data_IF_175550594189
#
_entry.id   IF_175550594189
#
_cell.length_a   1.000
_cell.length_b   1.000
_cell.length_c   1.000
_cell.angle_alpha   90.00
_cell.angle_beta   90.00
_cell.angle_gamma   90.00
#
_symmetry.space_group_name_H-M   'P 1'
#
loop_
_entity.id
_entity.type
_entity.pdbx_description
1 polymer ?
#
# COMPACT_ATOMS: atom_id res chain seq x y z
N UNK A 1 -22.40 -16.08 9.37
CA UNK A 1 -20.93 -15.22 9.93
C UNK A 1 -20.22 -14.50 9.11
N UNK A 2 -19.26 -14.98 8.43
CA UNK A 2 -18.54 -13.55 7.58
C UNK A 2 -19.55 -12.92 6.84
N UNK A 3 -20.24 -13.63 6.15
CA UNK A 3 -21.01 -12.41 4.76
C UNK A 3 -22.28 -11.93 5.85
N UNK A 4 -22.33 -11.88 7.27
CA UNK A 4 -22.99 -10.95 8.17
C UNK A 4 -22.24 -9.87 8.75
N UNK A 5 -20.70 -10.52 8.85
CA UNK A 5 -20.04 -9.13 9.52
C UNK A 5 -19.39 -8.12 8.30
N UNK A 6 -18.64 -9.38 7.36
CA UNK A 6 -17.72 -8.06 6.61
C UNK A 6 -18.51 -6.83 5.50
N UNK A 7 -19.61 -6.77 5.20
CA UNK A 7 -20.51 -5.67 4.80
C UNK A 7 -20.65 -4.86 5.66
N UNK A 8 -20.67 -5.07 6.88
CA UNK A 8 -20.89 -3.86 8.22
C UNK A 8 -19.77 -2.82 7.84
N UNK A 9 -18.79 -3.31 7.68
CA UNK A 9 -17.19 -2.14 7.81
C UNK A 9 -17.52 -1.26 6.31
N UNK A 10 -18.00 -1.97 5.21
CA UNK A 10 -18.10 -1.18 3.48
C UNK A 10 -19.06 -0.24 3.92
N UNK A 11 -20.20 -0.96 4.82
CA UNK A 11 -21.43 0.34 4.83
C UNK A 11 -21.26 1.85 5.60
N UNK A 12 -20.92 0.82 7.05
CA UNK A 12 -20.28 1.92 7.90
C UNK A 12 -19.50 3.11 7.70
N UNK A 13 -18.07 2.32 6.57
CA UNK A 13 -17.19 3.16 6.53
C UNK A 13 -17.78 4.51 5.35
N UNK A 14 -18.58 4.12 4.63
CA UNK A 14 -19.01 5.44 3.76
C UNK A 14 -20.02 6.05 4.16
N UNK A 15 -21.10 5.46 5.18
CA UNK A 15 -21.83 6.64 5.91
C UNK A 15 -20.62 7.24 7.12
N UNK A 16 -19.69 7.07 7.57
CA UNK A 16 -19.33 7.58 8.40
C UNK A 16 -17.94 8.68 8.19
N UNK A 17 -17.25 8.33 6.73
CA UNK A 17 -16.54 9.05 6.17
C UNK A 17 -16.76 10.35 5.76
N UNK A 18 -17.99 10.71 5.53
CA UNK A 18 -18.58 11.97 5.45
C UNK A 18 -18.96 13.06 6.03
N UNK A 19 -19.29 12.42 7.53
CA UNK A 19 -19.70 13.15 8.77
C UNK A 19 -17.87 13.42 9.47
N UNK A 20 -17.37 12.56 9.61
CA UNK A 20 -15.92 12.42 9.99
C UNK A 20 -15.17 13.51 9.12
N UNK A 21 -14.56 13.62 8.02
CA UNK A 21 -14.41 14.87 7.02
C UNK A 21 -14.71 16.23 7.55
N UNK A 22 -16.24 16.22 7.49
CA UNK A 22 -16.84 17.64 8.01
C UNK A 22 -16.43 18.21 9.09
N UNK A 23 -16.45 16.89 10.06
CA UNK A 23 -16.32 17.54 11.35
C UNK A 23 -14.78 17.75 11.77
N UNK A 24 -13.79 17.27 10.48
CA UNK A 24 -12.50 17.23 11.35
C UNK A 24 -11.87 18.49 10.81
N UNK A 25 -12.23 19.31 10.19
CA UNK A 25 -12.27 20.76 9.57
C UNK A 25 -12.63 21.94 10.54
N UNK A 26 -14.31 21.47 11.13
CA UNK A 26 -15.11 22.30 11.62
C UNK A 26 -14.39 22.35 13.66
N UNK A 27 -13.68 21.19 13.77
CA UNK A 27 -13.49 20.80 15.16
C UNK A 27 -12.05 20.86 15.76
N UNK A 28 -11.61 21.23 14.31
CA UNK A 28 -9.73 21.50 14.50
C UNK A 28 -8.82 20.41 14.75
N UNK A 29 -9.53 19.32 14.05
CA UNK A 29 -8.84 17.51 14.55
C UNK A 29 -8.52 17.07 15.74
N UNK A 30 -8.23 17.83 16.44
CA UNK A 30 -7.95 17.10 18.24
C UNK A 30 -8.85 16.31 18.32
N UNK A 31 -10.13 16.30 18.50
CA UNK A 31 -11.79 15.67 19.04
C UNK A 31 -11.74 13.85 17.43
N UNK A 32 -11.78 14.33 16.63
CA UNK A 32 -11.56 13.57 15.46
C UNK A 32 -10.66 12.30 16.23
N UNK A 33 -9.03 12.84 16.72
CA UNK A 33 -8.30 12.12 16.77
C UNK A 33 -8.23 11.13 18.33
N UNK A 34 -9.19 11.79 19.04
CA UNK A 34 -9.52 10.72 20.38
C UNK A 34 -10.63 10.27 20.15
N UNK A 35 -11.16 10.67 19.21
CA UNK A 35 -12.45 9.51 18.44
C UNK A 35 -11.55 8.38 17.95
N UNK A 36 -10.72 8.29 17.16
CA UNK A 36 -9.91 7.48 16.36
C UNK A 36 -9.66 6.59 17.43
N UNK A 37 -8.58 7.08 18.71
CA UNK A 37 -8.34 6.48 19.53
C UNK A 37 -9.15 5.89 20.58
N UNK A 38 -10.45 5.88 20.86
CA UNK A 38 -11.36 5.34 21.79
C UNK A 38 -11.96 4.27 20.58
N UNK A 39 -12.10 4.50 19.38
CA UNK A 39 -12.45 3.37 18.61
C UNK A 39 -12.00 1.91 18.17
N UNK A 40 -10.23 2.72 18.25
CA UNK A 40 -9.40 1.44 18.19
C UNK A 40 -9.27 0.50 19.51
N UNK A 41 -9.64 1.08 20.44
CA UNK A 41 -9.85 0.72 21.88
C UNK A 41 -10.78 -0.69 22.41
N UNK A 42 -12.13 0.01 21.69
CA UNK A 42 -13.31 -0.91 21.59
C UNK A 42 -13.03 -1.64 20.69
N UNK A 43 -12.55 -1.71 19.56
CA UNK A 43 -12.18 -2.78 18.49
C UNK A 43 -11.35 -4.04 19.20
N UNK A 44 -10.15 -3.52 20.00
CA UNK A 44 -9.21 -4.43 20.78
C UNK A 44 -10.55 -5.15 21.80
N UNK A 45 -10.75 -4.51 22.53
CA UNK A 45 -12.00 -5.05 23.63
C UNK A 45 -13.29 -5.72 23.18
N UNK A 46 -13.43 -5.65 22.00
CA UNK A 46 -14.71 -6.12 21.54
C UNK A 46 -13.86 -8.00 20.86
N UNK A 47 -12.59 -7.17 20.21
CA UNK A 47 -11.73 -8.69 19.83
C UNK A 47 -11.50 -9.46 20.89
N UNK A 48 -11.37 -9.23 21.99
CA UNK A 48 -10.51 -9.79 23.23
C UNK A 48 -11.87 -10.70 23.69
N UNK A 49 -13.05 -9.90 23.89
CA UNK A 49 -14.02 -10.71 25.07
C UNK A 49 -14.75 -10.81 23.98
N UNK A 50 -15.21 -10.84 22.96
CA UNK A 50 -16.38 -11.36 22.17
C UNK A 50 -16.70 -12.35 21.45
N UNK A 51 -17.63 -12.97 21.57
CA UNK A 51 -18.10 -14.95 21.00
C UNK A 51 -19.08 -14.48 20.01
N UNK A 52 -20.13 -13.39 19.91
CA UNK A 52 -21.35 -13.44 19.41
C UNK A 52 -21.26 -12.58 17.82
N UNK A 53 -21.60 -12.64 16.68
CA UNK A 53 -21.77 -11.74 15.54
C UNK A 53 -21.96 -10.74 15.70
N UNK A 54 -23.21 -10.79 16.41
CA UNK A 54 -23.37 -8.35 17.00
C UNK A 54 -22.31 -7.89 17.18
N UNK A 55 -21.44 -8.64 18.43
CA UNK A 55 -20.37 -7.99 18.62
C UNK A 55 -19.17 -7.40 17.65
N UNK A 56 -19.32 -8.96 16.82
CA UNK A 56 -18.13 -8.59 15.72
C UNK A 56 -18.74 -7.77 14.61
N UNK A 57 -19.63 -7.73 14.53
CA UNK A 57 -20.54 -6.16 13.24
C UNK A 57 -20.38 -5.00 14.24
N UNK A 58 -20.24 -4.98 15.71
CA UNK A 58 -19.98 -3.48 15.95
C UNK A 58 -18.30 -3.51 16.14
N UNK A 59 -17.91 -4.41 15.97
CA UNK A 59 -16.37 -4.38 15.63
C UNK A 59 -15.67 -3.70 14.73
N UNK A 60 -16.72 -4.08 13.28
CA UNK A 60 -16.38 -3.78 11.79
C UNK A 60 -16.80 -2.04 12.45
N UNK A 61 -18.04 -1.96 12.60
CA UNK A 61 -18.54 -0.62 13.00
C UNK A 61 -17.23 0.40 13.09
N UNK A 62 -16.83 0.70 14.47
CA UNK A 62 -15.72 0.83 15.35
C UNK A 62 -14.67 1.07 14.64
N UNK A 63 -14.25 -0.24 13.74
CA UNK A 63 -13.11 0.09 12.83
C UNK A 63 -13.06 0.62 11.78
N UNK A 64 -14.59 1.24 10.75
CA UNK A 64 -14.60 2.01 9.72
C UNK A 64 -14.56 3.50 10.13
N UNK A 65 -15.23 3.52 11.47
CA UNK A 65 -14.88 5.13 12.19
C UNK A 65 -13.14 5.28 12.43
N UNK A 66 -12.33 4.41 12.78
CA UNK A 66 -11.01 4.03 12.85
C UNK A 66 -10.51 4.67 11.58
N UNK A 67 -10.83 4.04 10.52
CA UNK A 67 -10.30 4.41 9.13
C UNK A 67 -10.78 5.35 8.85
N UNK A 68 -11.98 6.23 9.06
CA UNK A 68 -12.47 7.37 8.52
C UNK A 68 -11.52 8.64 9.30
N UNK A 69 -11.53 8.16 10.36
CA UNK A 69 -10.18 9.39 10.81
C UNK A 69 -8.81 9.57 10.70
N UNK A 70 -8.45 8.31 10.48
CA UNK A 70 -7.22 8.05 9.59
C UNK A 70 -6.80 9.22 8.76
N UNK A 71 -7.65 9.63 8.19
CA UNK A 71 -7.65 10.31 6.62
C UNK A 71 -7.43 11.72 7.43
N UNK A 72 -8.21 12.21 8.66
CA UNK A 72 -7.92 13.45 8.66
C UNK A 72 -6.89 13.51 9.94
N UNK A 73 -6.52 12.53 10.48
CA UNK A 73 -4.50 12.51 10.99
C UNK A 73 -3.94 12.79 10.13
N UNK A 74 -4.06 12.41 8.74
CA UNK A 74 -2.93 12.44 7.82
C UNK A 74 -2.86 13.97 7.68
N UNK A 75 -4.19 14.90 7.20
CA UNK A 75 -3.72 16.46 6.97
C UNK A 75 -3.40 17.18 8.31
N UNK A 76 -3.91 16.87 9.58
CA UNK A 76 -3.57 17.56 11.15
C UNK A 76 -1.81 17.33 11.59
N UNK A 77 -1.58 16.15 10.91
CA UNK A 77 0.04 16.28 11.05
C UNK A 77 1.00 16.88 9.97
N UNK A 78 0.45 17.48 8.94
CA UNK A 78 1.07 18.16 7.96
C UNK A 78 0.78 20.15 8.71
N UNK A 79 -0.63 20.25 8.98
CA UNK A 79 -1.00 21.66 9.63
C UNK A 79 -0.20 21.79 10.86
N UNK A 80 0.61 20.91 11.67
CA UNK A 80 1.52 20.92 12.61
C UNK A 80 2.78 21.03 12.67
N UNK A 81 3.29 20.93 10.94
CA UNK A 81 4.92 21.11 10.56
C UNK A 81 4.95 22.39 9.72
N UNK A 82 6.08 22.72 9.70
CA UNK A 82 6.47 24.25 8.35
C UNK A 82 6.16 23.57 7.03
N UNK A 83 6.14 24.36 6.21
CA UNK A 83 6.01 23.77 4.70
C UNK A 83 7.13 23.24 3.91
N UNK A 84 8.25 23.32 4.62
CA UNK A 84 9.70 22.77 4.23
C UNK A 84 10.37 21.54 5.06
N UNK A 85 9.14 21.21 5.55
CA UNK A 85 9.61 20.06 6.26
C UNK A 85 8.36 18.51 6.14
N UNK A 86 7.54 18.97 4.91
CA UNK A 86 6.19 18.10 4.63
C UNK A 86 7.05 17.23 4.08
N UNK A 87 7.65 16.66 3.16
CA UNK A 87 8.22 16.05 2.62
C UNK A 87 8.84 15.01 3.58
N UNK A 88 9.63 15.47 4.86
CA UNK A 88 10.35 14.63 5.43
C UNK A 88 9.20 14.01 6.42
N UNK A 89 8.28 14.61 7.09
CA UNK A 89 6.91 14.21 7.69
C UNK A 89 6.16 13.34 6.66
N UNK A 90 6.01 13.30 5.81
CA UNK A 90 5.27 12.05 4.93
C UNK A 90 6.48 11.14 4.71
N UNK A 91 7.08 10.90 5.06
CA UNK A 91 8.67 10.18 4.97
C UNK A 91 8.11 9.10 6.11
N UNK A 92 8.75 9.74 7.10
CA UNK A 92 8.33 9.23 8.49
C UNK A 92 6.83 8.68 8.76
N UNK A 93 6.27 9.29 8.46
CA UNK A 93 4.81 8.71 9.02
C UNK A 93 4.55 7.80 7.97
N UNK A 94 5.30 7.31 6.52
CA UNK A 94 5.20 6.56 6.08
C UNK A 94 5.77 5.35 6.51
N UNK A 95 7.05 5.62 6.88
CA UNK A 95 7.85 4.66 7.57
C UNK A 95 7.62 4.43 8.58
N UNK A 96 6.85 4.85 9.68
CA UNK A 96 5.98 4.06 11.12
C UNK A 96 5.19 3.04 10.84
N UNK A 97 4.55 3.12 9.90
CA UNK A 97 2.96 2.51 9.40
C UNK A 97 3.65 1.20 9.37
N UNK A 98 4.54 1.31 7.95
CA UNK A 98 5.17 0.08 7.34
C UNK A 98 6.03 -0.79 8.89
N UNK A 99 6.96 0.13 9.81
CA UNK A 99 7.24 -1.03 10.50
C UNK A 99 6.41 -1.32 11.61
N UNK A 100 4.81 -1.31 11.99
CA UNK A 100 4.27 -1.36 12.59
C UNK A 100 3.55 -2.52 12.33
N UNK A 101 3.28 -2.33 10.34
CA UNK A 101 2.61 -3.78 10.25
C UNK A 101 3.95 -5.07 10.07
N UNK A 102 5.25 -4.42 9.62
CA UNK A 102 6.00 -5.70 9.71
C UNK A 102 5.82 -6.27 11.46
N UNK A 103 6.27 -5.33 12.11
CA UNK A 103 6.24 -5.76 13.88
C UNK A 103 5.47 -6.58 14.40
N UNK A 104 3.72 -6.23 13.63
CA UNK A 104 3.23 -7.21 13.85
C UNK A 104 2.80 -8.08 13.34
N UNK A 105 3.33 -8.49 12.13
CA UNK A 105 2.99 -9.55 11.15
C UNK A 105 4.14 -10.48 12.08
N UNK A 106 5.04 -9.86 12.25
CA UNK A 106 6.21 -11.31 12.60
C UNK A 106 5.93 -11.25 14.38
N UNK A 107 4.91 -10.49 15.12
CA UNK A 107 4.63 -11.08 16.67
C UNK A 107 3.25 -11.89 16.30
N UNK A 108 2.54 -11.27 15.26
CA UNK A 108 1.16 -12.44 15.24
C UNK A 108 1.61 -14.04 14.95
N UNK A 109 2.74 -13.94 14.16
CA UNK A 109 3.31 -15.41 13.24
C UNK A 109 3.87 -16.27 14.57
N UNK A 110 4.67 -15.72 15.14
CA UNK A 110 5.29 -16.10 16.57
C UNK A 110 4.43 -16.33 17.62
N UNK A 111 2.80 -16.21 17.69
CA UNK A 111 1.51 -16.34 18.72
C UNK A 111 0.89 -17.54 18.11
N UNK A 112 1.27 -17.40 16.95
CA UNK A 112 0.10 -18.47 16.43
C UNK A 112 0.49 -19.89 15.91
N UNK A 113 1.79 -19.92 16.01
CA UNK A 113 2.79 -20.96 15.57
C UNK A 113 2.36 -22.25 16.46
N UNK A 114 1.66 -23.17 16.83
CA UNK A 114 1.38 -24.03 17.87
C UNK A 114 3.39 -25.21 18.56
N UNK A 115 2.83 -24.34 20.14
CA UNK A 115 4.18 -24.66 21.15
C UNK A 115 3.38 -25.67 21.45
N UNK A 116 3.92 -27.31 20.27
CA UNK A 116 3.07 -28.19 20.63
C UNK A 116 4.41 -29.23 21.41
N UNK A 117 5.07 -28.26 22.35
CA UNK A 117 5.73 -29.60 22.92
C UNK A 117 5.82 -29.06 24.80
N UNK A 118 5.72 -30.25 25.40
CA UNK A 118 5.31 -30.55 26.71
C UNK A 118 6.04 -28.87 27.94
N UNK A 119 5.02 -28.29 28.68
CA UNK A 119 5.88 -27.71 29.23
C UNK A 119 7.01 -28.25 30.49
N UNK A 120 8.42 -27.86 30.30
CA UNK A 120 8.96 -28.70 31.26
C UNK A 120 10.65 -28.32 30.58
N UNK A 121 11.11 -27.22 31.12
CA UNK A 121 12.76 -26.97 30.94
C UNK A 121 12.52 -26.02 29.63
N UNK A 122 12.77 -25.13 29.52
CA UNK A 122 13.07 -23.77 28.25
C UNK A 122 14.60 -23.61 28.28
N UNK A 123 15.64 -24.05 27.36
CA UNK A 123 16.82 -23.44 27.01
C UNK A 123 16.21 -22.09 26.50
N UNK A 124 17.14 -21.06 26.03
CA UNK A 124 16.19 -19.55 25.29
C UNK A 124 16.97 -19.68 23.90
N UNK A 125 17.77 -21.55 23.56
CA UNK A 125 17.86 -21.13 22.16
C UNK A 125 16.68 -21.46 21.25
N UNK A 126 15.70 -21.19 21.29
CA UNK A 126 14.37 -20.90 20.55
C UNK A 126 13.70 -19.87 19.68
N UNK A 127 14.23 -18.95 20.45
CA UNK A 127 13.96 -17.67 19.58
C UNK A 127 15.28 -17.55 18.38
N UNK A 128 16.10 -17.70 18.72
CA UNK A 128 16.78 -17.60 17.21
C UNK A 128 16.47 -19.16 16.23
N UNK A 129 16.14 -20.34 16.86
CA UNK A 129 15.92 -20.95 15.39
C UNK A 129 14.95 -20.96 14.80
N UNK A 130 13.62 -20.17 15.38
CA UNK A 130 12.71 -20.04 14.63
C UNK A 130 12.32 -18.95 13.57
N UNK A 131 13.09 -17.96 14.18
CA UNK A 131 13.20 -16.59 12.75
C UNK A 131 14.91 -17.09 11.52
N UNK A 132 15.41 -18.03 12.41
CA UNK A 132 16.37 -18.70 11.66
C UNK A 132 15.97 -19.92 10.77
N UNK A 133 15.14 -20.57 11.43
CA UNK A 133 14.58 -21.20 10.14
C UNK A 133 13.24 -20.73 9.62
N UNK A 134 12.61 -19.27 9.78
CA UNK A 134 11.99 -18.74 8.74
C UNK A 134 12.38 -18.00 7.62
N UNK A 135 14.46 -17.59 8.40
CA UNK A 135 14.90 -16.64 7.44
C UNK A 135 15.07 -17.67 6.31
N UNK A 136 16.01 -18.95 7.06
CA UNK A 136 16.45 -20.19 6.23
C UNK A 136 15.53 -20.98 5.08
N UNK A 137 14.10 -20.54 5.66
CA UNK A 137 13.09 -21.13 4.75
C UNK A 137 12.69 -20.09 3.32
N UNK A 138 13.00 -18.79 4.05
CA UNK A 138 12.36 -17.74 2.86
C UNK A 138 13.60 -17.91 1.50
N UNK A 139 15.30 -18.20 2.14
CA UNK A 139 16.33 -18.28 1.41
C UNK A 139 15.97 -19.10 0.51
N UNK A 140 15.56 -20.60 0.88
CA UNK A 140 15.48 -21.57 0.31
C UNK A 140 14.01 -21.66 -0.95
N UNK A 141 13.06 -21.21 0.16
CA UNK A 141 11.65 -21.06 -1.02
C UNK A 141 11.91 -19.61 -2.00
N UNK A 142 12.87 -18.81 -1.82
CA UNK A 142 13.57 -17.40 -2.75
C UNK A 142 14.34 -18.36 -4.07
N UNK A 143 15.00 -18.87 -3.59
CA UNK A 143 15.33 -19.84 -4.84
C UNK A 143 14.03 -20.72 -5.90
N UNK A 144 12.92 -20.37 -5.55
CA UNK A 144 11.82 -21.00 -6.45
C UNK A 144 11.56 -19.59 -7.52
N UNK A 145 11.93 -20.55 -9.00
CA UNK A 145 12.22 -19.36 -9.83
C UNK A 145 10.64 -18.49 -10.29
N UNK A 146 9.88 -18.86 -10.10
CA UNK A 146 8.63 -18.42 -10.64
C UNK A 146 8.13 -17.21 -9.33
N UNK A 147 8.78 -17.63 -7.79
CA UNK A 147 8.30 -16.82 -6.56
C UNK A 147 9.37 -15.76 -6.86
N UNK A 148 10.83 -16.18 -7.53
CA UNK A 148 11.52 -15.01 -7.20
C UNK A 148 11.28 -14.04 -8.60
N UNK A 149 11.05 -14.21 -9.17
CA UNK A 149 10.15 -13.51 -10.66
C UNK A 149 9.24 -12.51 -10.32
N UNK A 150 7.66 -13.20 -9.86
CA UNK A 150 7.19 -12.09 -9.32
C UNK A 150 7.53 -11.37 -7.97
N UNK A 151 8.29 -11.67 -7.04
CA UNK A 151 8.78 -11.07 -5.80
C UNK A 151 9.84 -9.55 -6.68
N UNK A 152 10.70 -9.93 -7.09
CA UNK A 152 11.14 -9.04 -7.71
C UNK A 152 9.96 -7.98 -8.67
N UNK A 153 9.49 -8.45 -9.68
CA UNK A 153 8.20 -7.40 -9.82
C UNK A 153 8.07 -6.68 -9.13
N UNK A 154 7.15 -7.35 -7.79
CA UNK A 154 6.96 -6.66 -7.26
C UNK A 154 7.62 -5.55 -6.33
N UNK A 155 8.53 -5.80 -6.30
CA UNK A 155 9.35 -4.92 -5.16
C UNK A 155 10.27 -3.48 -6.57
N UNK A 156 10.25 -3.70 -7.75
CA UNK A 156 10.61 -2.54 -8.80
C UNK A 156 9.27 -1.81 -8.82
N UNK A 157 8.28 -2.92 -9.53
CA UNK A 157 6.85 -2.21 -9.97
C UNK A 157 6.44 -1.04 -8.96
N UNK A 158 6.71 -1.92 -7.50
CA UNK A 158 6.01 -0.86 -6.53
C UNK A 158 6.32 0.47 -6.29
N UNK A 159 7.89 0.20 -6.09
CA UNK A 159 8.97 1.24 -5.86
C UNK A 159 8.85 2.27 -7.27
N UNK A 160 8.65 2.05 -8.41
CA UNK A 160 8.35 2.53 -9.80
C UNK A 160 7.43 3.26 -9.33
N UNK A 161 5.73 2.56 -9.20
CA UNK A 161 4.93 3.37 -9.22
C UNK A 161 4.62 3.92 -8.10
N UNK A 162 4.91 3.94 -6.87
CA UNK A 162 4.79 4.97 -5.74
C UNK A 162 5.49 6.47 -6.27
N UNK A 163 6.85 6.33 -7.03
CA UNK A 163 7.87 7.70 -7.13
C UNK A 163 6.87 7.99 -8.17
N UNK A 164 6.10 7.50 -9.17
CA UNK A 164 5.27 8.24 -10.12
C UNK A 164 3.82 9.04 -9.57
N UNK A 165 3.53 8.40 -9.19
CA UNK A 165 2.10 8.61 -8.36
C UNK A 165 2.73 9.77 -7.05
N UNK A 166 3.91 9.83 -6.50
CA UNK A 166 4.20 11.31 -5.93
C UNK A 166 4.57 12.38 -7.03
N UNK A 167 5.52 12.13 -7.89
CA UNK A 167 5.95 12.91 -8.61
C UNK A 167 4.96 13.77 -9.69
N UNK A 168 3.81 13.30 -9.92
CA UNK A 168 3.01 13.52 -11.39
C UNK A 168 2.09 14.15 -11.05
N UNK A 169 1.91 14.90 -10.31
CA UNK A 169 1.24 16.19 -9.76
C UNK A 169 2.19 17.12 -10.00
N UNK A 170 3.43 17.50 -9.78
CA UNK A 170 4.42 18.21 -9.87
C UNK A 170 4.70 18.15 -11.21
N UNK A 171 4.93 17.13 -12.27
CA UNK A 171 4.85 17.21 -13.77
C UNK A 171 3.82 17.52 -14.23
N UNK A 172 2.76 17.55 -13.89
CA UNK A 172 1.26 18.34 -14.50
C UNK A 172 1.43 20.00 -13.83
N UNK A 173 1.75 19.79 -13.52
CA UNK A 173 1.97 21.79 -12.82
C UNK A 173 3.03 22.23 -13.48
N UNK A 174 3.96 21.37 -14.01
CA UNK A 174 5.01 22.09 -15.23
C UNK A 174 4.55 21.99 -16.61
N UNK A 175 3.55 21.31 -16.73
CA UNK A 175 3.40 20.75 -18.13
C UNK A 175 1.75 22.09 -18.23
N UNK A 176 1.09 22.27 -17.16
CA UNK A 176 -0.04 23.49 -17.14
C UNK A 176 0.29 23.87 -15.83
N UNK A 177 1.00 25.07 -16.21
CA UNK A 177 1.02 26.03 -14.67
C UNK A 177 -0.14 26.87 -14.09
N UNK A 178 -0.64 26.37 -12.33
CA UNK A 178 -2.03 26.40 -12.05
C UNK A 178 -2.63 28.20 -12.28
N UNK A 179 -1.71 28.85 -12.67
CA UNK A 179 -1.47 30.41 -13.40
C UNK A 179 -2.86 30.80 -13.95
N UNK A 180 -3.57 29.76 -15.14
CA UNK A 180 -4.62 29.72 -16.23
C UNK A 180 -5.93 28.41 -14.97
N UNK A 181 -6.10 28.87 -14.14
CA UNK A 181 -7.17 28.09 -13.34
C UNK A 181 -8.40 27.46 -13.84
N UNK A 182 -8.66 27.82 -15.32
CA UNK A 182 -10.13 27.37 -16.18
C UNK A 182 -9.85 26.04 -17.01
N UNK A 183 -8.81 25.25 -16.93
CA UNK A 183 -8.49 24.20 -17.48
C UNK A 183 -7.56 22.89 -16.75
N UNK A 184 -7.57 22.66 -15.27
CA UNK A 184 -7.14 22.26 -14.38
C UNK A 184 -7.74 20.63 -13.78
N UNK A 185 -7.67 19.93 -14.59
CA UNK A 185 -8.72 18.69 -14.26
C UNK A 185 -7.65 17.41 -13.69
N UNK A 186 -6.77 17.39 -12.69
CA UNK A 186 -5.99 16.79 -12.34
C UNK A 186 -7.03 15.15 -11.59
N UNK A 187 -8.47 15.96 -10.30
CA UNK A 187 -8.43 15.46 -9.63
C UNK A 187 -9.86 14.15 -10.33
N UNK A 188 -10.61 15.01 -11.97
CA UNK A 188 -10.62 13.57 -12.99
C UNK A 188 -9.78 12.88 -13.38
N UNK A 189 -8.27 13.15 -13.39
CA UNK A 189 -7.64 12.01 -13.77
C UNK A 189 -7.14 11.00 -13.05
N UNK A 190 -7.64 11.57 -11.62
CA UNK A 190 -7.10 10.77 -10.20
C UNK A 190 -8.63 9.26 -10.45
N UNK A 191 -10.16 10.36 -10.25
CA UNK A 191 -11.02 9.42 -10.24
C UNK A 191 -10.84 8.39 -11.86
N UNK A 192 -10.50 8.80 -12.83
CA UNK A 192 -11.06 8.10 -14.18
C UNK A 192 -9.67 6.84 -13.84
N UNK A 193 -8.36 7.27 -13.57
CA UNK A 193 -7.69 6.10 -13.08
C UNK A 193 -7.85 5.24 -11.77
N UNK A 194 -8.12 5.93 -10.99
CA UNK A 194 -9.04 4.81 -9.82
C UNK A 194 -9.83 3.95 -10.01
N UNK A 195 -10.61 4.17 -11.22
CA UNK A 195 -11.93 3.57 -11.71
C UNK A 195 -11.50 2.36 -12.80
N UNK A 196 -10.63 2.81 -13.38
CA UNK A 196 -9.99 2.09 -14.45
C UNK A 196 -9.06 1.22 -13.82
N UNK A 197 -8.26 1.30 -12.68
CA UNK A 197 -7.62 0.46 -11.57
C UNK A 197 -8.55 -0.91 -10.87
N UNK A 198 -9.59 0.21 -11.13
CA UNK A 198 -10.35 -1.06 -10.21
C UNK A 198 -11.43 -2.03 -11.61
N UNK A 199 -11.72 -1.62 -12.48
CA UNK A 199 -11.70 -2.71 -13.44
C UNK A 199 -10.82 -3.67 -14.10
N UNK A 200 -10.03 -3.28 -14.01
CA UNK A 200 -8.69 -3.98 -14.48
C UNK A 200 -8.50 -5.03 -13.11
N UNK A 201 -8.54 -4.34 -12.11
CA UNK A 201 -8.18 -5.48 -11.20
C UNK A 201 -9.45 -6.20 -10.66
N UNK A 202 -10.50 -5.95 -10.74
CA UNK A 202 -11.44 -6.94 -10.97
C UNK A 202 -11.14 -7.88 -11.85
N UNK A 203 -11.31 -7.37 -13.15
CA UNK A 203 -10.70 -8.21 -14.37
C UNK A 203 -9.59 -8.96 -14.17
N UNK A 204 -8.80 -9.01 -13.80
CA UNK A 204 -7.43 -9.33 -12.93
C UNK A 204 -7.85 -11.36 -12.48
N UNK A 205 -8.77 -11.29 -11.67
CA UNK A 205 -9.58 -12.13 -11.25
C UNK A 205 -10.46 -13.46 -12.04
N UNK A 206 -10.59 -13.14 -13.33
CA UNK A 206 -10.99 -14.11 -14.04
C UNK A 206 -9.88 -14.20 -15.52
N UNK A 207 -8.67 -13.78 -15.35
CA UNK A 207 -7.77 -14.33 -15.94
C UNK A 207 -6.92 -15.55 -15.42
N UNK A 208 -7.34 -16.58 -16.54
CA UNK A 208 -7.04 -18.11 -16.65
C UNK A 208 -6.13 -18.12 -17.53
N UNK A 209 -4.71 -18.34 -17.43
CA UNK A 209 -3.44 -18.57 -18.25
C UNK A 209 -2.38 -19.04 -17.36
N UNK A 210 -1.53 -20.09 -18.55
CA UNK A 210 -0.83 -21.19 -17.67
C UNK A 210 0.44 -19.67 -17.78
N UNK A 211 0.10 -19.25 -16.09
CA UNK A 211 1.55 -18.45 -15.49
C UNK A 211 2.35 -18.86 -15.59
N UNK A 212 3.07 -20.05 -15.52
CA UNK A 212 4.21 -20.51 -15.53
C UNK A 212 5.26 -20.38 -16.89
N UNK A 213 4.41 -20.45 -17.99
CA UNK A 213 4.83 -20.46 -19.28
C UNK A 213 4.98 -18.71 -19.87
N UNK A 214 3.58 -17.85 -19.82
CA UNK A 214 3.21 -16.81 -19.68
C UNK A 214 3.68 -15.47 -18.97
N UNK A 215 3.86 -15.71 -17.61
CA UNK A 215 4.39 -14.96 -16.65
C UNK A 215 5.52 -13.66 -17.30
N UNK A 216 6.21 -14.64 -18.00
CA UNK A 216 7.61 -13.79 -18.14
C UNK A 216 7.35 -12.86 -19.72
N UNK A 217 6.42 -13.27 -20.39
CA UNK A 217 6.23 -12.57 -21.54
C UNK A 217 5.41 -11.65 -20.90
N UNK A 218 4.18 -11.72 -20.33
CA UNK A 218 3.35 -10.50 -19.72
C UNK A 218 4.07 -9.82 -19.03
N UNK A 219 4.56 -10.14 -18.39
CA UNK A 219 5.57 -9.25 -17.13
C UNK A 219 6.52 -7.88 -18.27
N UNK A 220 6.93 -8.52 -19.00
CA UNK A 220 8.33 -7.92 -19.98
C UNK A 220 7.47 -7.11 -21.09
N UNK A 221 6.19 -7.30 -21.42
CA UNK A 221 4.77 -6.64 -22.12
C UNK A 221 4.60 -5.40 -21.24
N UNK A 222 4.09 -5.32 -19.96
CA UNK A 222 3.52 -4.40 -19.03
C UNK A 222 4.70 -3.75 -18.77
N UNK A 223 5.33 -4.00 -18.58
CA UNK A 223 6.72 -2.76 -18.08
C UNK A 223 7.37 -2.18 -19.24
N UNK A 224 7.17 -2.78 -20.69
CA UNK A 224 7.64 -2.10 -21.76
C UNK A 224 6.76 -1.09 -21.88
N UNK A 225 5.00 -1.35 -22.12
CA UNK A 225 4.11 -0.25 -21.88
C UNK A 225 4.30 0.33 -20.84
N UNK A 226 4.41 0.12 -19.71
CA UNK A 226 4.61 1.12 -18.53
C UNK A 226 5.77 2.35 -18.90
N UNK A 227 6.59 1.19 -19.31
CA UNK A 227 7.99 2.64 -19.35
C UNK A 227 7.78 3.95 -20.78
N UNK A 228 6.85 2.88 -21.94
CA UNK A 228 7.03 3.87 -22.41
C UNK A 228 5.75 4.96 -22.41
N UNK A 229 4.39 4.94 -21.02
CA UNK A 229 3.87 5.47 -21.40
C UNK A 229 4.13 6.49 -19.87
N UNK A 230 5.38 5.91 -18.97
CA UNK A 230 6.22 7.23 -18.35
C UNK A 230 7.15 8.25 -19.64
N UNK A 231 7.78 7.13 -20.30
CA UNK A 231 7.90 8.29 -21.21
C UNK A 231 7.06 9.49 -22.06
N UNK A 232 6.02 9.07 -22.40
CA UNK A 232 5.52 9.73 -22.91
C UNK A 232 4.91 11.22 -22.55
N UNK A 233 4.66 10.99 -20.79
CA UNK A 233 4.66 11.66 -19.90
C UNK A 233 5.44 12.68 -19.88
N UNK A 234 6.58 12.36 -19.81
CA UNK A 234 7.70 12.99 -19.46
C UNK A 234 7.82 13.78 -20.91
N UNK A 235 8.06 13.46 -22.11
CA UNK A 235 8.11 14.00 -23.13
C UNK A 235 6.79 15.19 -24.00
N UNK A 236 5.42 14.71 -23.22
CA UNK A 236 4.42 15.32 -24.21
C UNK A 236 4.46 16.94 -23.07
N UNK A 237 4.26 17.74 -23.99
CA UNK A 237 3.63 19.29 -23.14
C UNK A 237 1.83 19.58 -23.72
N UNK A 238 1.16 18.32 -23.63
CA UNK A 238 -0.04 18.30 -23.95
C UNK A 238 -0.92 17.69 -22.47
N UNK A 239 -1.20 18.31 -21.54
CA UNK A 239 -2.28 17.62 -20.49
C UNK A 239 -2.92 16.95 -20.46
N UNK A 240 -3.87 16.86 -21.64
CA UNK A 240 -4.67 15.47 -21.66
C UNK A 240 -3.87 14.45 -22.13
N UNK A 241 -3.14 14.47 -22.96
CA UNK A 241 -2.16 13.38 -23.44
C UNK A 241 -1.03 12.69 -22.10
N UNK A 242 -0.72 13.49 -21.19
CA UNK A 242 -0.32 12.97 -19.86
C UNK A 242 -1.18 12.47 -18.95
N UNK A 243 -2.38 13.31 -19.06
CA UNK A 243 -3.77 12.20 -17.93
C UNK A 243 -3.96 11.11 -18.34
N UNK A 244 -4.27 10.65 -19.93
CA UNK A 244 -4.45 9.38 -20.58
C UNK A 244 -3.29 8.90 -20.29
N UNK A 245 -2.24 9.24 -20.38
CA UNK A 245 -1.08 8.18 -19.90
C UNK A 245 -0.79 7.49 -18.32
N UNK A 246 -1.08 8.49 -17.72
CA UNK A 246 -1.07 8.57 -16.59
C UNK A 246 -2.33 7.64 -16.32
N UNK A 247 -3.71 7.74 -16.71
CA UNK A 247 -4.88 6.78 -16.53
C UNK A 247 -4.30 5.03 -16.71
N UNK A 248 -3.74 5.17 -17.97
CA UNK A 248 -3.40 3.79 -19.04
C UNK A 248 -1.93 3.17 -17.98
N UNK A 249 -1.28 3.94 -17.21
CA UNK A 249 -0.06 3.39 -16.25
C UNK A 249 -0.86 3.23 -15.18
N UNK A 250 -1.53 3.44 -14.49
CA UNK A 250 -2.34 3.36 -13.09
C UNK A 250 -3.34 2.02 -13.66
N UNK A 251 -3.83 2.20 -14.83
CA UNK A 251 -4.43 0.73 -14.82
C UNK A 251 -3.71 -0.36 -15.04
N UNK A 252 -2.72 -0.37 -15.88
CA UNK A 252 -2.01 -1.58 -16.39
C UNK A 252 -1.24 -1.81 -14.96
N UNK A 253 -1.06 -1.24 -13.59
CA UNK A 253 -0.51 -1.48 -13.11
C UNK A 253 -1.49 -2.07 -12.02
N UNK A 254 -2.63 -1.97 -11.57
CA UNK A 254 -3.94 -2.29 -10.54
C UNK A 254 -4.53 -3.75 -11.57
N UNK A 255 -3.60 -4.09 -12.41
CA UNK A 255 -3.94 -5.30 -13.48
C UNK A 255 -3.51 -6.18 -12.84
N UNK A 256 -1.66 -6.05 -12.67
CA UNK A 256 -0.91 -6.99 -12.30
C UNK A 256 -0.67 -7.54 -10.43
N UNK A 257 -0.74 -6.54 -10.12
CA UNK A 257 -0.79 -6.48 -8.42
C UNK A 257 -1.63 -7.58 -8.07
N UNK A 258 -3.30 -8.00 -8.54
CA UNK A 258 -3.70 -9.30 -8.13
C UNK A 258 -3.17 -10.59 -8.38
N UNK A 259 -2.42 -10.81 -9.89
CA UNK A 259 -2.26 -11.71 -10.56
C UNK A 259 -0.97 -11.91 -9.60
N UNK A 260 -0.27 -10.71 -9.33
CA UNK A 260 1.19 -11.03 -8.41
C UNK A 260 0.82 -11.74 -7.11
N UNK A 261 -0.32 -11.11 -6.24
CA UNK A 261 -0.43 -11.53 -5.67
C UNK A 261 -0.92 -12.79 -5.53
N UNK A 262 -1.55 -13.26 -5.97
CA UNK A 262 -2.17 -15.08 -6.51
C UNK A 262 -0.90 -15.77 -6.70
N UNK A 263 0.07 -15.14 -7.40
CA UNK A 263 1.17 -16.09 -8.19
C UNK A 263 2.32 -16.31 -6.85
N UNK A 264 2.25 -15.33 -6.12
CA UNK A 264 3.15 -15.56 -4.63
C UNK A 264 2.54 -16.55 -3.78
N UNK A 265 1.43 -16.03 -3.70
CA UNK A 265 0.98 -16.57 -2.28
C UNK A 265 0.68 -18.34 -2.39
N UNK A 266 0.43 -18.34 -4.12
CA UNK A 266 0.52 -19.82 -4.09
C UNK A 266 1.50 -20.33 -4.67
N UNK A 267 2.20 -19.92 -4.20
CA UNK A 267 3.94 -20.23 -4.81
C UNK A 267 4.53 -20.68 -3.10
N UNK A 268 3.75 -20.16 -2.49
CA UNK A 268 4.35 -20.44 -0.31
C UNK A 268 3.17 -20.95 0.03
N UNK A 269 3.96 -21.76 1.27
CA UNK A 269 3.12 -22.59 2.40
C UNK A 269 2.35 -21.07 3.12
N UNK A 270 1.44 -21.53 3.59
CA UNK A 270 0.21 -20.24 4.62
C UNK A 270 1.35 -19.18 5.67
N UNK A 271 2.08 -20.37 6.24
CA UNK A 271 3.29 -19.41 7.55
C UNK A 271 4.14 -18.40 6.31
N UNK A 272 4.66 -18.25 5.53
CA UNK A 272 5.51 -17.60 4.85
C UNK A 272 4.92 -16.59 3.99
N UNK A 273 3.45 -16.77 3.95
CA UNK A 273 2.72 -15.15 2.85
C UNK A 273 3.36 -14.09 3.10
N UNK A 274 2.72 -13.95 4.48
CA UNK A 274 2.73 -13.02 5.14
C UNK A 274 3.91 -12.01 5.03
N UNK A 275 5.18 -12.92 5.53
CA UNK A 275 6.69 -12.69 5.97
C UNK A 275 6.68 -12.39 4.15
N UNK A 276 6.79 -13.11 3.35
CA UNK A 276 6.87 -12.49 1.91
C UNK A 276 6.34 -11.47 1.11
N UNK A 277 5.57 -10.85 1.36
CA UNK A 277 4.76 -9.69 1.52
C UNK A 277 5.18 -8.53 1.85
N UNK A 278 5.66 -8.93 3.11
CA UNK A 278 6.51 -7.59 3.96
C UNK A 278 7.78 -7.78 3.96
N UNK A 279 8.62 -8.40 3.29
CA UNK A 279 9.73 -8.40 3.07
C UNK A 279 9.90 -7.64 1.72
N UNK A 280 9.03 -8.42 0.69
CA UNK A 280 8.99 -7.55 -0.86
C UNK A 280 8.62 -6.06 -0.45
N UNK A 281 7.15 -5.49 0.10
CA UNK A 281 6.80 -4.51 0.58
C UNK A 281 8.15 -3.19 1.24
N UNK A 282 8.76 -3.91 2.07
CA UNK A 282 10.02 -3.41 2.81
C UNK A 282 10.79 -2.83 1.94
N UNK A 283 11.49 -4.04 0.85
CA UNK A 283 12.22 -4.11 0.13
C UNK A 283 12.07 -2.68 -1.27
N UNK A 284 10.67 -2.51 -1.18
CA UNK A 284 9.90 -1.63 -2.65
C UNK A 284 10.26 0.05 -1.91
N UNK A 285 10.14 -0.26 -0.85
CA UNK A 285 9.90 1.08 0.21
C UNK A 285 11.71 1.44 0.21
N UNK A 286 12.75 0.59 0.61
CA UNK A 286 14.09 0.89 0.66
C UNK A 286 14.66 1.40 -0.66
N UNK A 287 14.29 0.58 -1.65
CA UNK A 287 14.29 1.02 -3.26
C UNK A 287 13.73 2.13 -3.85
N UNK A 288 12.56 2.49 -3.28
CA UNK A 288 12.12 4.08 -3.65
C UNK A 288 12.81 4.74 -2.51
N UNK A 289 13.36 4.86 -1.44
CA UNK A 289 13.98 5.53 -0.85
C UNK A 289 15.00 6.04 -1.03
N UNK A 290 16.24 4.98 -1.71
CA UNK A 290 17.48 5.45 -2.21
C UNK A 290 16.98 5.99 -3.30
N UNK A 291 16.31 5.79 -4.45
CA UNK A 291 16.44 6.59 -5.51
C UNK A 291 15.78 8.16 -5.35
N UNK A 292 14.89 8.02 -4.54
CA UNK A 292 14.66 9.48 -3.72
C UNK A 292 15.82 10.25 -3.08
N UNK A 293 16.72 9.28 -2.81
CA UNK A 293 17.59 10.51 -2.06
C UNK A 293 18.47 10.74 -2.99
N UNK A 294 19.15 9.77 -3.94
CA UNK A 294 20.11 10.29 -4.81
C UNK A 294 19.25 11.12 -6.07
N UNK A 295 18.15 10.94 -6.33
CA UNK A 295 17.74 11.70 -8.11
C UNK A 295 16.65 12.91 -7.86
N UNK A 296 16.18 12.87 -6.30
CA UNK A 296 15.18 14.03 -5.84
C UNK A 296 15.39 14.72 -4.82
N UNK A 297 16.52 14.09 -4.06
CA UNK A 297 16.83 14.70 -2.87
C UNK A 297 17.83 16.02 -2.80
N UNK A 298 17.85 17.06 -2.49
CA UNK A 298 18.92 18.52 -2.39
C UNK A 298 20.41 18.16 -1.75
N UNK A 299 20.49 17.16 -1.49
CA UNK A 299 21.73 15.85 -1.42
C UNK A 299 22.25 15.36 -1.73
N UNK A 300 20.92 14.52 -2.39
CA UNK A 300 21.81 14.01 -3.83
C UNK A 300 21.68 14.94 -5.07
N UNK A 301 21.64 14.22 -6.20
CA UNK A 301 21.66 15.24 -7.65
C UNK A 301 20.44 16.27 -7.62
N UNK A 302 19.57 16.30 -6.78
CA UNK A 302 18.44 17.56 -6.77
C UNK A 302 18.32 17.95 -8.17
N UNK A 303 17.79 16.86 -8.90
CA UNK A 303 17.38 16.83 -10.00
C UNK A 303 16.26 18.38 -10.47
N UNK A 304 15.96 19.00 -11.84
CA UNK A 304 15.19 19.64 -11.88
C UNK A 304 13.73 18.41 -12.36
N UNK A 305 12.60 18.86 -12.24
CA UNK A 305 11.33 17.81 -11.98
C UNK A 305 11.28 16.45 -13.19
N UNK A 306 11.67 17.65 -14.41
CA UNK A 306 11.41 16.98 -16.13
C UNK A 306 12.88 16.22 -16.43
N UNK A 307 14.19 16.32 -15.58
CA UNK A 307 15.29 15.57 -15.31
C UNK A 307 15.76 14.44 -14.01
N UNK A 308 14.27 14.59 -13.22
CA UNK A 308 14.21 13.18 -12.54
C UNK A 308 13.79 12.30 -13.44
#
# INVERSE_FOLDING_TARGET
>A
VTNEITPVLSYSYLAVLVPVFLLTDYLRYKPVLLLQGLSYVSVWLLLLFSSSVLHMQFMEFFFSITMAARIAYSSYIFSLVPPACYQRMAGYSRASVLLGVFTSSVLGQLLVTPMGGKPGQLPASWRDSALAHMLRELGHTARLPQLRLWSLWWVFNSAGYYLIVYYVHILWNVVNPTTDTTRVYNGGADAASTLLGAITSFAAGFVRIRWALWAKLIIAVVTVLQAGLIFLMYKTSNIWLCYSAFVLFRGSHQLLVPIATFQIASSLSQELRALVFGVNTFLATVLKTIITLVVSDKRGLGLPVRSQ
#
